data_IF_147655044933
#
_entry.id   IF_147655044933
#
_cell.length_a   1.000
_cell.length_b   1.000
_cell.length_c   1.000
_cell.angle_alpha   90.00
_cell.angle_beta   90.00
_cell.angle_gamma   90.00
#
_symmetry.space_group_name_H-M   'P 1'
#
loop_
_entity.id
_entity.type
_entity.pdbx_description
1 polymer ?
#
# COMPACT_ATOMS: atom_id res chain seq x y z
N UNK A 1 -2.47 11.05 -20.88
CA UNK A 1 -1.85 9.43 -19.88
C UNK A 1 -1.83 10.22 -18.83
N UNK A 2 -2.29 9.77 -17.52
CA UNK A 2 -2.38 10.40 -16.54
C UNK A 2 -0.84 9.82 -15.42
N UNK A 3 -0.05 10.62 -14.72
CA UNK A 3 0.98 10.07 -14.28
C UNK A 3 0.13 9.85 -12.74
N UNK A 4 1.40 8.84 -12.22
CA UNK A 4 0.43 8.17 -10.90
C UNK A 4 1.17 8.17 -10.01
N UNK A 5 1.02 9.60 -8.76
CA UNK A 5 2.04 9.49 -7.37
C UNK A 5 1.40 8.79 -6.18
N UNK A 6 2.17 7.93 -5.75
CA UNK A 6 1.78 6.92 -4.33
C UNK A 6 1.52 7.76 -3.44
N UNK A 7 0.44 7.55 -2.66
CA UNK A 7 0.55 8.19 -1.18
C UNK A 7 0.74 7.04 -0.05
N UNK A 8 1.38 6.90 0.42
CA UNK A 8 1.71 5.51 1.48
C UNK A 8 0.33 5.80 2.60
N UNK A 9 0.01 7.39 3.33
CA UNK A 9 -0.34 6.57 4.39
C UNK A 9 -1.35 7.77 4.27
N UNK A 10 -2.01 8.41 3.17
CA UNK A 10 -2.66 9.51 3.37
C UNK A 10 -3.45 9.41 1.97
N UNK A 11 -4.88 9.74 2.64
CA UNK A 11 -5.92 9.64 1.66
C UNK A 11 -6.39 11.27 1.08
N UNK A 12 -6.33 11.48 -0.12
CA UNK A 12 -6.71 12.75 -0.49
C UNK A 12 -8.33 13.17 -0.80
N UNK A 13 -9.12 14.51 -0.28
CA UNK A 13 -10.33 14.61 -0.77
C UNK A 13 -10.29 15.54 -1.93
N UNK A 14 -11.26 15.66 -2.78
CA UNK A 14 -11.25 16.66 -3.60
C UNK A 14 -11.47 17.84 -3.08
N UNK A 15 -10.92 19.07 -3.60
CA UNK A 15 -10.48 20.31 -3.36
C UNK A 15 -9.76 20.42 -2.03
N UNK A 16 -9.21 19.22 -1.92
CA UNK A 16 -8.36 19.37 -0.37
C UNK A 16 -6.46 19.69 -0.91
N UNK A 17 -6.05 21.01 -0.28
CA UNK A 17 -4.45 21.14 -0.36
C UNK A 17 -3.60 20.64 0.07
N UNK A 18 -2.77 19.76 -0.97
CA UNK A 18 -2.08 18.70 0.21
C UNK A 18 -0.64 19.02 0.00
N UNK A 19 0.28 19.91 0.67
CA UNK A 19 1.42 20.17 -0.21
C UNK A 19 2.48 19.43 0.24
N UNK A 20 3.03 18.70 -1.07
CA UNK A 20 4.26 17.58 -1.03
C UNK A 20 5.37 17.93 -1.26
N UNK A 21 6.27 17.43 -0.78
CA UNK A 21 7.80 17.92 -0.94
C UNK A 21 8.50 16.45 -1.64
N UNK A 22 8.25 16.88 -3.03
CA UNK A 22 8.37 15.99 -3.72
C UNK A 22 10.36 15.67 -4.17
N UNK A 23 11.06 15.07 -3.70
CA UNK A 23 12.87 15.00 -3.46
C UNK A 23 13.10 14.12 -4.55
N UNK A 24 12.48 13.08 -5.09
CA UNK A 24 13.21 11.70 -5.80
C UNK A 24 13.25 12.32 -7.51
N UNK A 25 14.10 12.02 -7.16
CA UNK A 25 14.28 12.19 -8.95
C UNK A 25 13.44 12.09 -9.93
N UNK A 26 12.80 10.77 -9.78
CA UNK A 26 11.78 10.00 -10.79
C UNK A 26 10.70 10.82 -10.64
N UNK A 27 10.33 11.10 -9.76
CA UNK A 27 9.08 11.90 -9.15
C UNK A 27 8.64 13.22 -9.53
N UNK A 28 10.15 13.97 -9.74
CA UNK A 28 10.62 15.55 -9.64
C UNK A 28 10.51 15.59 -12.05
N UNK A 29 10.94 14.49 -12.17
CA UNK A 29 10.62 14.32 -13.72
C UNK A 29 9.15 14.30 -13.91
N UNK A 30 7.97 13.04 -13.37
CA UNK A 30 7.33 13.34 -13.41
C UNK A 30 6.06 14.69 -13.39
N UNK A 31 6.72 15.32 -12.39
CA UNK A 31 5.72 16.46 -11.96
C UNK A 31 6.31 17.24 -13.46
N UNK A 32 7.42 17.86 -13.44
CA UNK A 32 7.82 18.32 -15.02
C UNK A 32 7.21 18.08 -16.09
N UNK A 33 6.76 16.46 -16.07
CA UNK A 33 6.12 17.16 -17.33
C UNK A 33 4.52 16.85 -17.38
N UNK A 34 4.07 16.58 -15.94
CA UNK A 34 2.35 16.63 -15.93
C UNK A 34 2.40 18.30 -15.62
N UNK A 35 3.31 19.07 -15.58
CA UNK A 35 3.41 20.56 -15.58
C UNK A 35 2.92 20.90 -17.01
N UNK A 36 3.87 20.14 -18.18
CA UNK A 36 4.17 20.27 -19.65
C UNK A 36 3.07 20.10 -20.31
N UNK A 37 2.15 19.04 -19.98
CA UNK A 37 0.95 18.74 -20.16
C UNK A 37 0.11 19.46 -19.54
N UNK A 38 -0.99 18.06 -19.39
CA UNK A 38 -2.72 18.90 -18.87
C UNK A 38 -2.46 18.93 -17.35
N UNK A 39 -1.74 19.33 -16.73
CA UNK A 39 -1.18 19.81 -15.08
C UNK A 39 -2.14 18.75 -14.07
N UNK A 40 -2.06 17.47 -14.67
CA UNK A 40 -3.23 16.57 -13.76
C UNK A 40 -1.99 15.32 -13.61
N UNK A 41 -2.59 15.01 -11.91
CA UNK A 41 -1.72 13.51 -11.29
C UNK A 41 -2.74 13.13 -10.90
N UNK A 42 -2.80 12.19 -11.00
CA UNK A 42 -3.50 10.81 -10.25
C UNK A 42 -2.96 10.51 -8.85
N UNK A 43 -3.92 10.52 -7.72
CA UNK A 43 -2.89 10.29 -6.98
C UNK A 43 -3.84 8.64 -6.17
N UNK A 44 -2.52 7.76 -5.55
CA UNK A 44 -3.04 6.60 -5.72
C UNK A 44 -2.64 6.26 -3.88
N UNK A 45 -3.55 5.42 -3.59
CA UNK A 45 -3.51 4.77 -1.95
C UNK A 45 -2.38 3.68 -2.50
N UNK A 46 -0.76 3.81 -1.33
CA UNK A 46 -0.61 2.26 -1.63
C UNK A 46 -1.46 1.29 -0.58
N UNK A 47 -1.45 -0.16 -1.14
CA UNK A 47 -1.67 -0.87 -0.20
C UNK A 47 -0.46 -1.61 0.65
N UNK A 48 -0.37 -1.34 1.63
CA UNK A 48 0.53 -2.28 2.94
C UNK A 48 1.07 -3.27 2.07
N UNK A 49 1.80 -4.01 1.93
CA UNK A 49 2.34 -5.52 1.52
C UNK A 49 1.52 -6.47 2.49
N UNK A 50 0.87 -6.97 2.67
CA UNK A 50 0.53 -7.76 3.68
C UNK A 50 -1.36 -8.40 3.06
N UNK A 51 -1.03 -8.67 1.87
CA UNK A 51 -2.12 -9.74 0.89
C UNK A 51 -1.47 -11.11 1.49
N UNK A 52 -2.07 -11.45 3.32
CA UNK A 52 -2.40 -12.40 3.81
C UNK A 52 -4.09 -12.02 4.66
N UNK A 53 -5.12 -12.28 3.57
CA UNK A 53 -6.18 -12.80 3.71
C UNK A 53 -6.11 -13.75 4.75
N UNK A 54 -6.94 -14.10 5.54
CA UNK A 54 -6.72 -15.27 6.42
C UNK A 54 -6.74 -16.21 5.86
N UNK A 55 -5.82 -17.30 5.76
CA UNK A 55 -5.47 -18.54 5.41
C UNK A 55 -6.36 -19.44 5.04
N UNK A 56 -6.65 -19.36 3.73
CA UNK A 56 -7.80 -20.91 3.04
C UNK A 56 -8.11 -21.36 4.27
N UNK A 57 -9.13 -21.51 5.18
CA UNK A 57 -9.99 -22.94 5.95
C UNK A 57 -9.06 -23.80 4.99
N UNK A 58 -8.36 -25.04 6.50
CA UNK A 58 -7.96 -25.86 5.81
C UNK A 58 -8.82 -27.02 5.24
N UNK A 59 -8.54 -27.79 4.33
CA UNK A 59 -9.30 -29.00 3.66
C UNK A 59 -10.14 -30.03 4.51
N UNK A 60 -11.35 -30.09 4.59
CA UNK A 60 -11.80 -30.52 5.41
C UNK A 60 -11.66 -32.19 5.90
N UNK A 61 -10.79 -32.16 6.88
CA UNK A 61 -10.51 -33.89 7.08
C UNK A 61 -8.66 -33.95 7.45
N UNK A 62 -8.24 -32.46 7.60
CA UNK A 62 -7.17 -32.56 8.04
C UNK A 62 -6.60 -31.98 9.83
N UNK A 63 -5.88 -33.55 10.51
CA UNK A 63 -6.44 -33.19 11.93
C UNK A 63 -5.50 -32.10 12.07
N UNK A 64 -6.20 -31.23 13.55
CA UNK A 64 -5.22 -29.95 13.84
C UNK A 64 -3.95 -30.35 14.25
N UNK A 65 -2.99 -29.21 13.75
CA UNK A 65 -1.15 -29.49 13.86
C UNK A 65 -1.17 -29.83 15.47
N UNK A 66 -0.70 -30.64 15.90
CA UNK A 66 -0.80 -31.29 17.06
C UNK A 66 -0.15 -30.27 18.07
N UNK A 67 -0.92 -30.05 19.01
CA UNK A 67 -0.37 -29.02 19.97
C UNK A 67 0.86 -29.39 20.88
N UNK A 68 1.79 -28.81 20.67
CA UNK A 68 3.50 -29.34 21.49
C UNK A 68 3.22 -29.29 23.01
N UNK A 69 3.37 -29.99 23.92
CA UNK A 69 2.62 -29.97 25.17
C UNK A 69 3.31 -28.59 25.76
N UNK A 70 2.49 -28.40 26.62
CA UNK A 70 3.46 -27.27 27.70
C UNK A 70 4.10 -27.92 28.36
N UNK A 71 5.26 -27.55 28.18
CA UNK A 71 6.78 -27.64 29.34
C UNK A 71 6.17 -26.69 30.92
N UNK A 72 5.49 -27.65 31.43
CA UNK A 72 5.90 -27.15 33.31
C UNK A 72 7.33 -27.42 34.00
N UNK A 73 8.22 -26.54 33.78
CA UNK A 73 9.14 -26.77 34.75
C UNK A 73 9.35 -25.69 35.35
N UNK A 74 9.56 -25.07 36.43
CA UNK A 74 9.72 -26.15 38.02
C UNK A 74 11.39 -25.96 38.11
#
# INVERSE_FOLDING_TARGET
MVPLFPLPNVVLFPRVFLPLHIFEPRYREMVRDALAADRTIGMVLLRDGGGAGPPPPPPPGTPPPAGGGRASKA
#
